data_IF_249491867691
#
_entry.id   IF_249491867691
#
_cell.length_a   1.000
_cell.length_b   1.000
_cell.length_c   1.000
_cell.angle_alpha   90.00
_cell.angle_beta   90.00
_cell.angle_gamma   90.00
#
_symmetry.space_group_name_H-M   'P 1'
#
loop_
_entity.id
_entity.type
_entity.pdbx_description
1 polymer ?
#
# COMPACT_ATOMS: atom_id res chain seq x y z
N UNK A 1 5.40 -10.27 10.64
CA UNK A 1 5.34 -8.95 10.74
C UNK A 1 3.91 -8.58 11.72
N UNK A 2 4.28 -7.51 12.43
CA UNK A 2 3.23 -6.81 12.60
C UNK A 2 2.74 -5.57 11.93
N UNK A 3 1.52 -4.94 11.55
CA UNK A 3 1.01 -3.94 10.98
C UNK A 3 0.43 -3.14 11.89
N UNK A 4 0.17 -2.09 11.16
CA UNK A 4 -1.12 -1.05 11.47
C UNK A 4 -2.42 -0.99 11.11
N UNK A 5 -3.28 -0.83 11.54
CA UNK A 5 -4.69 -1.01 10.41
C UNK A 5 -4.82 0.47 10.76
N UNK A 6 -5.62 1.25 9.58
CA UNK A 6 -6.11 2.29 10.00
C UNK A 6 -7.71 2.41 9.23
N UNK A 7 -8.90 2.19 10.40
CA UNK A 7 -9.30 2.66 9.95
C UNK A 7 -10.32 3.70 8.78
N UNK A 8 -10.86 3.46 7.49
CA UNK A 8 -11.40 4.68 6.64
C UNK A 8 -12.38 3.48 5.64
N UNK A 9 -12.84 4.74 5.27
CA UNK A 9 -13.90 4.24 3.94
C UNK A 9 -13.04 3.71 2.40
N UNK A 10 -13.64 3.00 2.06
CA UNK A 10 -13.70 2.66 0.74
C UNK A 10 -13.29 3.67 -0.10
N UNK A 11 -12.19 3.67 -0.75
CA UNK A 11 -11.98 5.03 -1.69
C UNK A 11 -11.12 6.09 -1.09
N UNK A 12 -11.04 5.87 0.07
CA UNK A 12 -10.13 6.77 0.15
C UNK A 12 -8.76 7.03 -0.13
N UNK A 13 -7.85 8.06 -0.50
CA UNK A 13 -6.58 8.20 -0.98
C UNK A 13 -5.50 7.45 0.05
N UNK A 14 -4.61 6.50 -0.31
CA UNK A 14 -3.37 6.06 0.39
C UNK A 14 -2.11 6.76 0.06
N UNK A 15 -1.71 8.06 0.44
CA UNK A 15 -0.64 8.46 0.36
C UNK A 15 0.88 7.43 1.00
N UNK A 16 2.14 7.48 -0.37
CA UNK A 16 3.12 6.94 0.07
C UNK A 16 3.73 7.45 1.62
N UNK A 17 4.16 6.87 2.22
CA UNK A 17 4.72 7.43 3.43
C UNK A 17 5.73 7.76 3.55
N UNK A 18 6.53 7.95 2.42
CA UNK A 18 8.40 8.92 1.93
C UNK A 18 8.65 7.97 0.48
N UNK A 19 9.20 9.26 0.12
CA UNK A 19 10.15 8.42 -1.75
C UNK A 19 9.94 7.02 -1.41
N UNK A 20 10.39 6.74 -2.57
CA UNK A 20 10.99 5.36 -3.11
C UNK A 20 10.62 4.88 -4.24
N UNK A 21 10.72 3.54 -4.79
CA UNK A 21 10.44 3.34 -5.84
C UNK A 21 9.41 1.60 -5.82
N UNK A 22 8.68 1.88 -6.12
CA UNK A 22 7.46 0.76 -5.98
C UNK A 22 8.34 -0.32 -6.79
N UNK A 23 8.33 -1.32 -5.62
CA UNK A 23 8.30 -2.73 -5.93
C UNK A 23 7.51 -3.84 -6.15
N UNK A 24 6.31 -3.71 -5.46
CA UNK A 24 5.36 -4.41 -6.00
C UNK A 24 4.15 -3.76 -6.05
N UNK A 25 3.03 -4.14 -6.72
CA UNK A 25 1.91 -3.48 -7.51
C UNK A 25 0.75 -4.29 -7.40
N UNK A 26 0.45 -5.39 -6.60
CA UNK A 26 -0.73 -6.45 -7.17
C UNK A 26 -1.08 -6.90 -6.06
N UNK A 27 -2.08 -8.06 -6.22
CA UNK A 27 -2.69 -8.99 -5.54
C UNK A 27 -1.67 -9.78 -4.94
N UNK A 28 -1.83 -9.81 -3.64
CA UNK A 28 -0.93 -10.73 -2.67
C UNK A 28 -1.73 -11.21 -1.76
N UNK A 29 -2.23 -12.47 -2.01
CA UNK A 29 -3.08 -13.36 -0.77
C UNK A 29 -3.59 -12.31 -0.08
N UNK A 30 -3.74 -12.99 0.83
CA UNK A 30 -5.06 -12.37 1.93
C UNK A 30 -4.54 -10.89 2.43
N UNK A 31 -3.38 -10.41 1.68
CA UNK A 31 -3.90 -8.60 1.66
C UNK A 31 -4.67 -8.23 0.58
N UNK A 32 -4.74 -8.72 0.19
CA UNK A 32 -5.39 -8.05 -1.49
C UNK A 32 -5.12 -7.39 -2.00
N UNK A 33 -5.16 -6.83 -3.03
CA UNK A 33 -4.19 -5.18 -3.52
C UNK A 33 -3.39 -4.78 -2.83
N UNK A 34 -2.39 -4.61 -3.40
CA UNK A 34 -1.25 -4.53 -2.13
C UNK A 34 -0.09 -3.76 -2.63
N UNK A 35 0.55 -2.96 -2.10
CA UNK A 35 2.42 -2.07 -2.56
C UNK A 35 2.83 -2.64 -2.07
N UNK A 36 4.10 -2.41 -2.60
CA UNK A 36 5.23 -2.46 -1.45
C UNK A 36 5.96 -1.56 -1.80
N UNK A 37 6.75 -0.39 -1.31
CA UNK A 37 7.63 0.59 -1.88
C UNK A 37 8.58 0.73 -0.99
N UNK A 38 10.20 0.42 -1.64
CA UNK A 38 11.30 0.38 -1.25
C UNK A 38 11.73 1.74 -0.83
N UNK A 39 12.24 2.14 0.12
CA UNK A 39 12.40 3.45 0.52
C UNK A 39 13.67 3.59 0.23
N UNK A 40 14.94 2.46 1.01
CA UNK A 40 16.05 2.73 0.37
C UNK A 40 16.67 1.25 0.84
N UNK A 41 18.24 1.10 0.86
CA UNK A 41 18.34 -0.16 0.93
C UNK A 41 18.10 -1.18 2.43
N UNK A 42 17.48 -0.12 3.01
CA UNK A 42 17.04 -0.94 4.73
C UNK A 42 15.55 -1.29 5.14
N UNK A 43 14.86 -0.51 4.41
CA UNK A 43 13.54 -0.45 4.70
C UNK A 43 12.40 -0.29 3.44
N UNK A 44 11.36 -0.46 3.80
CA UNK A 44 10.53 -0.81 2.87
C UNK A 44 8.97 -0.57 3.24
N UNK A 45 7.41 0.21 2.76
CA UNK A 45 6.46 0.18 3.29
C UNK A 45 5.84 -0.80 2.98
N UNK A 46 4.44 -1.08 3.27
CA UNK A 46 3.46 -2.11 2.35
C UNK A 46 2.61 -1.18 3.16
N UNK A 47 1.05 -1.85 1.95
CA UNK A 47 0.05 -1.34 2.15
C UNK A 47 -0.87 -2.00 1.34
N UNK A 48 -1.80 -3.03 2.26
CA UNK A 48 -2.39 -3.99 2.53
C UNK A 48 -4.38 -3.49 2.07
N UNK A 49 -4.99 -4.68 1.51
CA UNK A 49 -6.12 -4.21 1.69
C UNK A 49 -6.66 -3.35 0.23
N UNK A 50 -6.26 -2.65 -0.59
CA UNK A 50 -6.43 -1.93 -1.35
C UNK A 50 -7.74 -1.90 -2.01
N UNK A 51 -8.46 -0.96 -2.50
CA UNK A 51 -9.60 -1.25 -3.26
C UNK A 51 -9.53 -1.29 -4.82
N UNK A 52 -8.08 -0.60 -4.75
CA UNK A 52 -7.88 -0.24 -6.46
C UNK A 52 -6.02 0.52 -6.08
N UNK A 53 -4.82 0.22 -6.99
CA UNK A 53 -4.10 0.51 -7.03
C UNK A 53 -3.91 2.14 -8.14
N UNK A 54 -3.56 2.90 -7.85
CA UNK A 54 -3.59 4.45 -8.52
C UNK A 54 -2.72 4.03 -10.24
N UNK A 55 -3.83 5.12 -11.16
CA UNK A 55 -3.20 4.73 -12.20
C UNK A 55 -1.21 4.81 -12.59
N UNK A 56 -0.91 4.29 -13.58
CA UNK A 56 0.85 4.72 -13.08
C UNK A 56 1.42 4.03 -12.05
N UNK A 57 0.96 3.18 -11.28
CA UNK A 57 1.56 2.76 -10.40
C UNK A 57 2.12 1.44 -10.10
N UNK A 58 3.19 1.09 -10.61
CA UNK A 58 3.82 -0.27 -10.89
C UNK A 58 5.04 -0.34 -10.30
N UNK A 59 5.73 -1.78 -10.81
CA UNK A 59 7.12 -1.86 -10.21
C UNK A 59 8.25 -1.23 -10.95
N UNK A 60 9.02 -0.55 -10.25
CA UNK A 60 9.91 0.83 -11.16
C UNK A 60 9.49 2.25 -10.56
N UNK A 61 8.15 2.35 -10.69
CA UNK A 61 7.72 3.71 -10.37
C UNK A 61 8.26 4.49 -8.99
N UNK A 62 9.05 5.39 -9.38
CA UNK A 62 9.18 6.05 -8.41
C UNK A 62 8.27 7.29 -7.78
N UNK A 63 8.39 7.09 -6.60
CA UNK A 63 7.44 8.16 -6.23
C UNK A 63 7.85 9.01 -5.33
N UNK A 64 6.94 9.84 -4.70
CA UNK A 64 7.42 10.97 -3.44
C UNK A 64 6.68 11.29 -2.42
N UNK A 65 6.82 11.02 -1.10
CA UNK A 65 6.26 11.40 -0.08
C UNK A 65 5.16 12.28 -0.36
N UNK A 66 3.36 11.68 0.03
CA UNK A 66 2.68 12.27 0.27
C UNK A 66 1.76 11.73 -1.08
N UNK A 67 2.38 10.84 -2.46
CA UNK A 67 1.81 11.28 -3.59
C UNK A 67 0.86 9.72 -3.80
N UNK A 68 -0.48 9.94 -4.20
CA UNK A 68 -1.52 9.12 -3.65
C UNK A 68 -1.11 7.58 -4.54
N UNK A 69 -0.96 6.55 -3.84
CA UNK A 69 -0.59 5.53 -4.56
C UNK A 69 -1.38 4.44 -4.63
N UNK A 70 -2.66 4.57 -4.22
CA UNK A 70 -3.73 3.53 -3.99
C UNK A 70 -5.17 4.27 -2.81
N UNK A 71 -6.25 3.33 -3.08
CA UNK A 71 -7.29 3.52 -2.25
C UNK A 71 -7.82 2.56 -1.43
N UNK A 72 -8.31 3.22 -0.13
CA UNK A 72 -8.61 1.91 0.94
C UNK A 72 -9.74 1.12 0.34
N UNK A 73 -9.36 0.37 0.74
CA UNK A 73 -10.93 -0.78 0.14
C UNK A 73 -11.13 -2.17 1.86
N UNK A 74 -11.60 -3.21 1.07
CA UNK A 74 -11.15 -4.28 1.84
C UNK A 74 -11.39 -5.57 1.19
N UNK A 75 -10.08 -5.53 0.15
CA UNK A 75 -9.78 -6.81 -0.36
C UNK A 75 -9.36 -7.83 0.11
N UNK A 76 -8.77 -8.69 -0.23
CA UNK A 76 -8.04 -9.83 0.75
C UNK A 76 -8.67 -10.43 1.32
N UNK A 77 -7.99 -10.77 2.51
CA UNK A 77 -9.04 -11.53 3.38
C UNK A 77 -9.04 -9.87 4.93
N UNK A 78 -10.03 -9.70 4.52
CA UNK A 78 -10.48 -7.89 5.61
C UNK A 78 -12.05 -8.24 5.97
N UNK A 79 -12.51 -7.81 7.26
CA UNK A 79 -13.46 -7.59 7.09
C UNK A 79 -14.42 -6.53 7.22
N UNK A 80 -13.53 -5.12 6.90
CA UNK A 80 -14.59 -4.31 6.96
C UNK A 80 -13.48 -3.17 6.28
N UNK A 81 -13.85 -1.86 5.57
CA UNK A 81 -12.86 -0.90 4.89
C UNK A 81 -11.81 -0.70 5.94
N UNK A 82 -10.55 -0.92 5.84
CA UNK A 82 -8.98 -0.38 6.57
C UNK A 82 -8.16 -0.45 5.60
N UNK A 83 -7.01 0.18 6.25
CA UNK A 83 -5.61 0.22 5.48
C UNK A 83 -5.23 -0.36 6.30
N UNK A 84 -4.03 -1.73 5.90
CA UNK A 84 -2.92 -2.59 6.53
C UNK A 84 -1.70 -1.73 5.84
N UNK A 85 -0.93 -1.64 7.09
CA UNK A 85 0.43 -0.72 6.75
C UNK A 85 1.41 -1.41 7.84
N UNK A 86 2.55 -1.64 7.03
CA UNK A 86 3.35 -2.40 7.45
C UNK A 86 4.68 -1.93 7.05
N UNK A 87 5.77 -1.90 8.32
CA UNK A 87 7.19 -1.34 8.39
C UNK A 87 7.73 -2.34 7.81
N UNK A 88 8.29 -2.73 6.72
CA UNK A 88 9.45 -3.81 6.29
C UNK A 88 11.20 -3.41 6.34
N UNK A 89 11.84 -4.57 7.45
CA UNK A 89 13.34 -3.64 7.67
C UNK A 89 13.97 -5.19 6.90
#
# INVERSE_FOLDING_TARGET
>A
HQGIDFAARTGTPVYAAGDGVIKRASWNGGYGNYIQLQHNGQYATAYGHLSRIAAGVRPGKKVKQGDVIGYVGSTGRSTGPHLHYEILS
#
